data_IF_319535187736
#
_entry.id   IF_319535187736
#
_cell.length_a   1.000
_cell.length_b   1.000
_cell.length_c   1.000
_cell.angle_alpha   90.00
_cell.angle_beta   90.00
_cell.angle_gamma   90.00
#
_symmetry.space_group_name_H-M   'P 1'
#
loop_
_entity.id
_entity.type
_entity.pdbx_description
1 polymer ?
#
# COMPACT_ATOMS: atom_id res chain seq x y z
N UNK A 1 -0.69 -35.20 -2.86
CA UNK A 1 -1.32 -33.92 -2.43
C UNK A 1 -0.62 -32.84 -3.39
N UNK A 2 -1.67 -31.93 -3.86
CA UNK A 2 -1.38 -31.09 -5.35
C UNK A 2 -0.41 -29.93 -4.78
N UNK A 3 0.36 -30.16 -5.73
CA UNK A 3 1.19 -28.54 -5.50
C UNK A 3 0.31 -27.21 -5.28
N UNK A 4 1.11 -26.39 -5.15
CA UNK A 4 0.87 -24.95 -5.13
C UNK A 4 0.73 -24.56 -6.70
N UNK A 5 -1.12 -24.12 -7.13
CA UNK A 5 -1.17 -23.67 -8.24
C UNK A 5 -0.40 -22.26 -8.61
N UNK A 6 0.92 -21.84 -9.65
CA UNK A 6 1.43 -20.62 -9.83
C UNK A 6 0.50 -20.14 -10.39
N UNK A 7 1.33 -18.90 -10.30
CA UNK A 7 -0.32 -17.79 -11.20
C UNK A 7 0.81 -17.50 -12.39
N UNK A 8 0.02 -17.72 -13.39
CA UNK A 8 0.94 -16.78 -15.26
C UNK A 8 1.28 -15.55 -14.66
N UNK A 9 2.82 -14.92 -15.38
CA UNK A 9 3.31 -13.80 -15.37
C UNK A 9 3.55 -13.88 -16.93
N UNK A 10 3.53 -12.65 -17.06
CA UNK A 10 4.25 -12.13 -18.09
C UNK A 10 6.23 -12.26 -18.10
N UNK A 11 6.47 -12.61 -19.40
CA UNK A 11 8.12 -12.93 -19.75
C UNK A 11 8.35 -11.41 -19.24
N UNK A 12 10.04 -11.83 -18.49
CA UNK A 12 10.95 -10.26 -17.77
C UNK A 12 11.25 -9.94 -18.71
N UNK A 13 11.54 -9.92 -20.14
CA UNK A 13 11.98 -8.99 -21.13
C UNK A 13 11.09 -8.33 -21.70
N UNK A 14 9.84 -8.90 -21.78
CA UNK A 14 8.77 -7.97 -22.18
C UNK A 14 8.05 -6.91 -21.51
N UNK A 15 7.73 -7.80 -20.10
CA UNK A 15 6.96 -6.60 -18.83
C UNK A 15 7.83 -5.60 -18.30
N UNK A 16 9.31 -5.52 -18.29
CA UNK A 16 10.50 -4.98 -18.07
C UNK A 16 9.97 -3.42 -19.15
N UNK A 17 9.39 -3.41 -19.86
CA UNK A 17 9.17 -2.37 -21.24
C UNK A 17 8.36 -1.15 -21.37
N UNK A 18 7.09 -1.90 -20.74
CA UNK A 18 5.65 -1.08 -20.32
C UNK A 18 5.26 -1.14 -18.97
N UNK A 19 4.06 -1.00 -18.70
CA UNK A 19 3.45 -0.45 -17.59
C UNK A 19 2.38 -1.37 -17.34
N UNK A 20 2.32 -2.46 -18.02
CA UNK A 20 0.61 -3.39 -17.65
C UNK A 20 0.88 -4.13 -16.99
N UNK A 21 -0.06 -5.08 -16.48
CA UNK A 21 -0.11 -5.70 -14.99
C UNK A 21 0.66 -7.32 -15.46
N UNK A 22 1.79 -7.21 -14.49
CA UNK A 22 2.87 -8.47 -14.37
C UNK A 22 2.04 -9.99 -14.35
N UNK A 23 1.34 -9.68 -13.62
CA UNK A 23 0.53 -11.19 -12.91
C UNK A 23 -0.56 -11.61 -13.46
N UNK A 24 -0.91 -11.99 -14.19
CA UNK A 24 -2.26 -12.66 -15.24
C UNK A 24 -3.78 -12.88 -14.46
N UNK A 25 -3.27 -13.22 -13.66
CA UNK A 25 -4.69 -13.83 -12.46
C UNK A 25 -4.72 -15.69 -12.69
N UNK A 26 -5.52 -16.09 -12.17
CA UNK A 26 -5.83 -17.34 -12.27
C UNK A 26 -6.96 -17.62 -13.68
N UNK A 27 -6.81 -18.90 -14.37
CA UNK A 27 -8.49 -19.38 -14.97
C UNK A 27 -9.21 -19.66 -14.22
N UNK A 28 -10.32 -20.33 -14.29
CA UNK A 28 -11.29 -20.82 -13.94
C UNK A 28 -10.96 -22.32 -12.88
N UNK A 29 -9.80 -23.18 -13.97
CA UNK A 29 -9.64 -24.11 -13.89
C UNK A 29 -8.70 -23.76 -12.68
N UNK A 30 -7.67 -23.14 -12.72
CA UNK A 30 -6.40 -23.13 -11.92
C UNK A 30 -7.39 -22.76 -10.29
N UNK A 31 -8.13 -21.51 -10.03
CA UNK A 31 -8.67 -21.17 -9.25
C UNK A 31 -9.48 -22.10 -8.50
N UNK A 32 -10.32 -23.39 -9.20
CA UNK A 32 -10.70 -24.76 -8.86
C UNK A 32 -9.82 -25.75 -8.13
N UNK A 33 -8.57 -26.03 -8.72
CA UNK A 33 -7.75 -26.74 -8.30
C UNK A 33 -6.90 -26.38 -7.03
N UNK A 34 -6.84 -24.73 -6.88
CA UNK A 34 -6.02 -24.16 -5.77
C UNK A 34 -7.33 -24.39 -4.75
N UNK A 35 -8.22 -23.87 -4.90
CA UNK A 35 -9.41 -24.10 -4.04
C UNK A 35 -9.51 -25.17 -3.06
N UNK A 36 -9.65 -26.32 -3.68
CA UNK A 36 -9.29 -27.27 -3.06
C UNK A 36 -8.26 -28.04 -2.20
N UNK A 37 -7.29 -27.23 -2.49
CA UNK A 37 -5.93 -27.45 -1.70
C UNK A 37 -6.53 -27.07 0.00
N UNK A 38 -7.52 -26.59 -0.26
CA UNK A 38 -8.11 -25.57 1.40
C UNK A 38 -8.50 -26.79 2.46
N UNK A 39 -8.22 -27.14 3.37
CA UNK A 39 -8.40 -28.32 4.39
C UNK A 39 -10.09 -28.16 4.88
N UNK A 40 -10.24 -26.77 4.76
CA UNK A 40 -11.32 -26.07 5.99
C UNK A 40 -11.59 -26.60 7.16
N UNK A 41 -10.21 -26.01 7.79
CA UNK A 41 -9.94 -26.13 8.87
C UNK A 41 -11.13 -25.32 10.05
N UNK A 42 -11.55 -26.44 11.09
CA UNK A 42 -12.68 -25.78 11.80
C UNK A 42 -12.28 -24.54 12.85
N UNK A 43 -10.61 -24.24 13.33
CA UNK A 43 -10.46 -23.27 13.65
C UNK A 43 -9.12 -22.76 12.54
N UNK A 44 -9.47 -21.86 11.45
CA UNK A 44 -8.91 -21.48 10.99
C UNK A 44 -8.08 -20.47 11.06
N UNK A 45 -6.28 -20.48 11.42
CA UNK A 45 -5.66 -19.42 11.73
C UNK A 45 -5.39 -18.54 10.63
N UNK A 46 -5.60 -18.88 9.19
CA UNK A 46 -5.49 -18.02 8.42
C UNK A 46 -6.45 -17.11 8.05
N UNK A 47 -7.62 -16.57 9.11
CA UNK A 47 -8.88 -15.58 9.50
C UNK A 47 -7.81 -15.17 10.64
N UNK A 48 -7.69 -15.63 11.16
CA UNK A 48 -6.77 -14.68 12.81
C UNK A 48 -5.46 -13.53 12.28
N UNK A 49 -4.79 -14.35 11.00
CA UNK A 49 -3.53 -13.77 10.07
C UNK A 49 -3.66 -12.83 9.20
N UNK A 50 -5.34 -12.37 9.05
CA UNK A 50 -6.08 -11.40 8.42
C UNK A 50 -6.35 -10.01 9.17
N UNK A 51 -5.77 -8.95 9.34
CA UNK A 51 -6.25 -7.84 9.87
C UNK A 51 -7.60 -7.11 9.28
N UNK A 52 -8.44 -7.78 8.83
CA UNK A 52 -10.17 -7.68 8.22
C UNK A 52 -10.77 -8.96 8.93
N UNK A 53 -9.83 -10.03 9.10
CA UNK A 53 -10.60 -11.25 9.44
C UNK A 53 -11.60 -11.45 8.19
N UNK A 54 -11.28 -11.97 7.14
CA UNK A 54 -11.78 -12.30 6.04
C UNK A 54 -12.61 -13.95 6.68
N UNK A 55 -13.60 -14.25 5.92
CA UNK A 55 -14.19 -15.81 6.49
C UNK A 55 -13.09 -16.47 4.99
N UNK A 56 -11.77 -17.09 5.33
CA UNK A 56 -11.33 -17.52 4.52
C UNK A 56 -11.47 -18.85 3.89
N UNK A 57 -11.87 -19.64 4.66
CA UNK A 57 -12.59 -21.22 4.47
C UNK A 57 -13.52 -20.78 3.69
N UNK A 58 -14.61 -19.69 3.99
CA UNK A 58 -15.95 -19.54 3.49
C UNK A 58 -16.19 -19.06 1.82
N UNK A 59 -15.05 -17.95 1.92
CA UNK A 59 -14.80 -17.54 0.42
C UNK A 59 -14.20 -19.03 -0.69
N UNK A 60 -13.11 -20.09 -0.36
CA UNK A 60 -12.27 -20.53 -0.62
C UNK A 60 -13.38 -21.74 -1.22
N UNK A 61 -14.58 -21.94 0.09
CA UNK A 61 -15.27 -23.56 -0.63
C UNK A 61 -16.26 -22.94 -1.28
N UNK A 62 -16.78 -21.69 -1.54
CA UNK A 62 -17.62 -21.62 -2.63
C UNK A 62 -17.12 -21.43 -4.10
N UNK A 63 -15.49 -21.14 -4.26
CA UNK A 63 -14.82 -21.51 -5.36
C UNK A 63 -15.09 -22.48 -5.86
N UNK A 64 -14.21 -23.71 -4.33
CA UNK A 64 -14.28 -25.16 -4.95
C UNK A 64 -15.67 -25.78 -5.83
N UNK A 65 -16.89 -25.28 -4.81
CA UNK A 65 -18.11 -25.53 -5.44
C UNK A 65 -18.52 -25.05 -6.40
N UNK A 66 -17.77 -23.60 -7.23
CA UNK A 66 -18.09 -23.13 -8.80
C UNK A 66 -18.96 -22.00 -8.27
N UNK A 67 -19.01 -21.40 -7.34
CA UNK A 67 -20.20 -20.32 -7.28
C UNK A 67 -19.20 -19.13 -6.98
N UNK A 68 -18.86 -18.51 -7.64
CA UNK A 68 -18.08 -17.42 -7.76
C UNK A 68 -18.36 -16.18 -6.88
N UNK A 69 -19.67 -15.90 -7.18
CA UNK A 69 -20.57 -14.61 -7.00
C UNK A 69 -21.08 -15.29 -5.07
N UNK A 70 -21.18 -16.08 -4.50
CA UNK A 70 -20.91 -16.39 -3.76
C UNK A 70 -19.84 -15.89 -2.36
N UNK A 71 -19.15 -16.49 -2.97
CA UNK A 71 -17.35 -16.17 -3.22
C UNK A 71 -17.11 -14.93 -2.76
N UNK A 72 -17.48 -14.24 -3.96
CA UNK A 72 -17.62 -12.56 -3.61
C UNK A 72 -18.13 -12.01 -2.89
N UNK A 73 -19.33 -12.29 -2.18
CA UNK A 73 -20.15 -11.93 -1.57
C UNK A 73 -19.53 -12.56 0.30
N UNK A 74 -19.14 -13.73 0.45
CA UNK A 74 -18.61 -13.57 1.69
C UNK A 74 -17.15 -12.53 1.97
N UNK A 75 -16.04 -12.41 0.89
CA UNK A 75 -15.31 -11.78 0.96
C UNK A 75 -15.59 -10.47 1.18
N UNK A 76 -16.43 -9.59 0.86
CA UNK A 76 -17.30 -7.90 0.45
C UNK A 76 -18.15 -8.02 1.86
N UNK A 77 -18.32 -9.14 2.91
CA UNK A 77 -18.77 -8.78 4.13
C UNK A 77 -17.65 -8.37 5.16
N UNK A 78 -16.91 -8.44 4.67
CA UNK A 78 -15.27 -8.50 5.77
C UNK A 78 -14.42 -7.20 5.08
N UNK A 79 -14.39 -7.42 3.61
CA UNK A 79 -13.33 -6.53 3.03
C UNK A 79 -13.80 -5.84 1.93
N UNK A 80 -13.72 -4.65 1.59
CA UNK A 80 -13.93 -3.98 1.16
C UNK A 80 -13.34 -3.49 -0.29
N UNK A 81 -12.23 -3.59 -0.56
CA UNK A 81 -10.95 -3.72 -1.36
C UNK A 81 -10.68 -4.69 -1.85
N UNK A 82 -11.48 -6.15 -2.11
CA UNK A 82 -10.67 -7.20 -2.62
C UNK A 82 -9.99 -7.42 -3.66
N UNK A 83 -9.88 -6.95 -4.80
CA UNK A 83 -8.93 -6.88 -5.93
C UNK A 83 -7.91 -6.06 -5.49
N UNK A 84 -8.13 -5.12 -4.86
CA UNK A 84 -6.94 -4.84 -4.14
C UNK A 84 -5.83 -5.42 -3.27
N UNK A 85 -6.26 -5.81 -2.05
CA UNK A 85 -5.73 -7.22 -1.32
C UNK A 85 -5.31 -8.27 -1.55
N UNK A 86 -5.74 -8.90 -2.79
CA UNK A 86 -5.44 -9.96 -3.90
C UNK A 86 -4.12 -9.87 -4.63
N UNK A 87 -4.09 -8.88 -4.81
CA UNK A 87 -2.92 -8.17 -5.64
C UNK A 87 -1.71 -7.11 -4.47
N UNK A 88 -1.90 -6.70 -3.46
CA UNK A 88 -0.71 -6.25 -2.79
C UNK A 88 -0.41 -6.78 -1.35
N UNK A 89 -1.48 -7.52 -0.61
CA UNK A 89 -1.19 -8.04 0.24
C UNK A 89 0.27 -8.93 0.36
N UNK A 90 0.97 -8.32 1.84
CA UNK A 90 2.32 -9.26 1.97
C UNK A 90 1.96 -10.97 2.45
N UNK A 91 0.67 -11.51 1.36
CA UNK A 91 0.22 -12.80 1.95
C UNK A 91 0.92 -14.16 3.11
N UNK A 92 2.33 -13.67 2.68
CA UNK A 92 3.44 -14.60 3.24
C UNK A 92 4.01 -14.02 4.13
N UNK A 93 3.46 -13.44 5.01
CA UNK A 93 3.50 -12.88 6.15
C UNK A 93 2.49 -12.38 7.31
N UNK A 94 1.29 -12.64 6.12
CA UNK A 94 -0.10 -12.57 6.59
C UNK A 94 -0.88 -13.81 6.63
N UNK A 95 -2.21 -14.35 6.11
CA UNK A 95 -2.67 -15.28 5.76
C UNK A 95 -2.21 -16.51 5.22
N UNK A 96 -1.49 -16.55 4.71
CA UNK A 96 -0.79 -17.50 4.02
C UNK A 96 0.44 -18.40 5.17
N UNK A 97 1.11 -17.40 5.65
CA UNK A 97 1.76 -17.91 6.80
C UNK A 97 1.49 -19.03 7.52
N UNK A 98 0.00 -18.17 8.25
CA UNK A 98 -1.11 -18.98 9.28
C UNK A 98 -1.75 -20.09 8.41
N UNK A 99 -1.65 -20.29 6.95
CA UNK A 99 -2.00 -21.35 6.60
C UNK A 99 -1.34 -23.16 7.03
N UNK A 100 -2.07 -24.02 7.98
CA UNK A 100 -2.05 -24.62 8.65
C UNK A 100 -0.99 -25.77 7.22
N UNK A 101 -1.54 -25.67 5.93
CA UNK A 101 -0.72 -26.82 4.79
C UNK A 101 0.32 -26.33 4.99
N UNK A 102 1.04 -24.77 4.98
CA UNK A 102 2.29 -24.23 5.07
C UNK A 102 3.15 -25.34 5.98
N UNK A 103 2.98 -26.33 7.40
CA UNK A 103 3.60 -26.05 7.93
C UNK A 103 3.89 -27.68 7.41
N UNK A 104 3.76 -27.96 6.11
CA UNK A 104 4.34 -29.81 5.51
C UNK A 104 4.59 -29.29 4.05
N UNK A 105 3.91 -28.18 3.59
CA UNK A 105 3.83 -28.23 1.91
C UNK A 105 3.57 -26.62 1.87
N UNK A 106 3.85 -26.02 0.39
CA UNK A 106 3.75 -25.17 0.08
C UNK A 106 2.03 -24.35 0.61
N UNK A 107 1.35 -23.60 1.42
CA UNK A 107 0.47 -23.09 2.13
C UNK A 107 -1.10 -22.36 0.58
N UNK A 108 -1.82 -22.69 1.10
CA UNK A 108 -2.68 -22.14 -0.24
C UNK A 108 -2.70 -20.85 -0.54
N UNK A 109 -2.50 -20.25 -2.15
CA UNK A 109 -2.45 -19.17 -2.51
C UNK A 109 -3.58 -18.76 -1.85
N UNK A 110 -3.89 -18.02 -0.79
CA UNK A 110 -5.20 -17.23 -0.59
C UNK A 110 -5.31 -15.80 -1.45
N UNK A 111 -4.47 -15.28 -1.47
CA UNK A 111 -4.48 -14.20 -2.25
C UNK A 111 -4.85 -14.38 -3.67
N UNK A 112 -4.23 -14.86 -4.40
CA UNK A 112 -4.33 -15.48 -5.47
C UNK A 112 -6.05 -15.90 -5.80
N UNK A 113 -6.36 -16.57 -5.17
CA UNK A 113 -7.61 -17.19 -4.95
C UNK A 113 -8.69 -15.46 -4.39
N UNK A 114 -8.78 -15.07 -3.53
CA UNK A 114 -8.63 -13.69 -3.60
C UNK A 114 -9.33 -13.04 -4.69
N UNK A 115 -8.20 -12.49 -5.35
CA UNK A 115 -8.02 -11.61 -6.53
C UNK A 115 -8.77 -12.42 -7.81
N UNK A 116 -9.10 -13.97 -7.81
CA UNK A 116 -9.59 -14.71 -8.95
C UNK A 116 -10.88 -13.96 -8.73
N UNK A 117 -11.53 -14.28 -7.34
CA UNK A 117 -12.96 -13.88 -6.86
C UNK A 117 -13.29 -12.31 -7.18
N UNK A 118 -12.41 -11.34 -6.82
CA UNK A 118 -12.35 -9.97 -7.16
C UNK A 118 -12.64 -9.66 -9.06
N UNK A 119 -11.43 -10.18 -9.63
CA UNK A 119 -11.70 -10.29 -10.99
C UNK A 119 -12.29 -10.71 -11.59
N UNK A 120 -13.15 -12.36 -11.35
CA UNK A 120 -14.56 -12.49 -11.32
C UNK A 120 -15.65 -11.65 -11.59
N UNK A 121 -15.65 -11.15 -10.21
CA UNK A 121 -16.67 -10.10 -9.96
C UNK A 121 -17.12 -9.21 -10.75
N UNK A 122 -15.74 -8.36 -11.09
CA UNK A 122 -15.55 -7.45 -11.69
C UNK A 122 -16.15 -7.65 -13.24
N UNK A 123 -15.86 -9.03 -13.99
CA UNK A 123 -16.48 -9.01 -15.09
C UNK A 123 -18.00 -9.84 -15.33
N UNK A 124 -18.82 -10.02 -14.09
CA UNK A 124 -20.05 -10.53 -13.57
C UNK A 124 -20.70 -9.81 -13.51
N UNK A 125 -20.64 -9.26 -12.42
CA UNK A 125 -21.16 -8.29 -11.64
C UNK A 125 -21.60 -6.57 -11.60
N UNK A 126 -22.82 -6.14 -12.00
CA UNK A 126 -22.94 -4.89 -11.94
C UNK A 126 -22.79 -4.14 -10.47
N UNK A 127 -22.28 -2.90 -10.72
CA UNK A 127 -21.89 -1.81 -9.51
C UNK A 127 -23.73 -1.66 -9.14
N UNK A 128 -24.57 -1.24 -9.98
CA UNK A 128 -25.48 -0.45 -9.69
C UNK A 128 -26.64 -1.64 -9.05
N UNK A 129 -25.87 -2.81 -8.69
CA UNK A 129 -27.41 -3.95 -8.31
C UNK A 129 -26.86 -3.69 -6.56
N UNK A 130 -25.76 -2.86 -5.93
CA UNK A 130 -25.68 -2.87 -4.35
C UNK A 130 -26.33 -1.85 -3.83
N UNK A 131 -27.40 -2.21 -3.00
CA UNK A 131 -28.67 -1.06 -2.44
C UNK A 131 -27.93 -1.38 -0.33
N UNK A 132 -28.18 0.18 -0.54
CA UNK A 132 -28.39 0.26 1.68
C UNK A 132 -29.67 0.03 1.54
N UNK A 133 -29.96 -0.43 2.76
CA UNK A 133 -31.43 -0.43 3.02
C UNK A 133 -31.09 0.74 4.59
N UNK A 134 -32.00 1.73 4.39
CA UNK A 134 -32.19 2.59 6.05
C UNK A 134 -30.90 4.13 5.27
N UNK A 135 -31.85 5.18 6.03
CA UNK A 135 -30.55 6.52 5.95
C UNK A 135 -30.60 6.49 7.70
N UNK A 136 -29.76 6.94 8.39
CA UNK A 136 -29.53 7.43 9.83
C UNK A 136 -29.39 8.64 9.95
N UNK A 137 -29.50 9.79 8.82
CA UNK A 137 -29.45 11.24 8.42
C UNK A 137 -28.26 11.56 9.16
N UNK A 138 -27.11 11.02 9.70
CA UNK A 138 -26.12 11.40 10.41
C UNK A 138 -25.04 11.28 9.93
N UNK A 139 -24.26 13.06 9.74
CA UNK A 139 -23.20 13.20 8.55
C UNK A 139 -21.85 12.60 9.62
N UNK A 140 -21.04 11.83 8.88
CA UNK A 140 -19.83 11.34 9.39
C UNK A 140 -18.32 11.76 8.14
N UNK A 141 -17.66 12.54 8.98
CA UNK A 141 -16.39 12.72 7.43
C UNK A 141 -15.32 12.01 7.80
N UNK A 142 -14.75 11.48 6.53
CA UNK A 142 -13.64 10.52 6.48
C UNK A 142 -12.38 11.66 5.84
N UNK A 143 -11.15 12.23 6.86
CA UNK A 143 -10.08 12.86 5.91
C UNK A 143 -9.26 12.07 5.46
N UNK A 144 -9.18 11.97 4.29
CA UNK A 144 -8.22 11.00 3.52
C UNK A 144 -8.96 9.59 3.01
N UNK A 145 -8.98 9.66 1.51
CA UNK A 145 -9.11 8.84 0.63
C UNK A 145 -8.24 7.24 0.55
N UNK A 146 -7.36 7.16 1.40
CA UNK A 146 -6.63 5.85 1.18
C UNK A 146 -7.11 4.29 1.43
N UNK A 147 -6.29 3.82 2.28
CA UNK A 147 -6.96 2.31 2.30
C UNK A 147 -7.95 2.22 3.73
N UNK A 148 -7.26 3.03 4.79
CA UNK A 148 -7.79 3.11 5.64
C UNK A 148 -9.75 3.77 5.83
N UNK A 149 -9.22 4.92 5.05
CA UNK A 149 -10.27 6.12 4.94
C UNK A 149 -11.43 5.21 4.45
N UNK A 150 -11.07 4.45 2.61
CA UNK A 150 -12.26 3.73 1.83
C UNK A 150 -12.61 3.02 2.65
N UNK A 151 -12.18 2.25 3.58
CA UNK A 151 -12.57 0.75 4.51
C UNK A 151 -13.67 1.73 5.54
N UNK A 152 -13.39 2.44 6.16
CA UNK A 152 -14.16 3.20 7.49
C UNK A 152 -14.95 3.64 6.41
N UNK A 153 -14.86 4.53 5.37
CA UNK A 153 -16.61 4.82 4.73
C UNK A 153 -17.15 4.14 4.16
N UNK A 154 -16.54 2.99 3.96
CA UNK A 154 -17.71 2.03 3.53
C UNK A 154 -18.39 0.94 3.96
N UNK A 155 -17.28 0.65 5.03
CA UNK A 155 -18.06 0.08 6.57
C UNK A 155 -19.41 1.11 7.17
N UNK A 156 -19.02 2.44 7.10
CA UNK A 156 -20.15 3.22 8.07
C UNK A 156 -20.85 3.37 6.97
N UNK A 157 -20.77 3.53 5.84
CA UNK A 157 -22.34 3.59 5.08
C UNK A 157 -22.99 2.46 4.47
N UNK A 158 -22.70 1.04 5.20
CA UNK A 158 -23.16 -0.19 4.71
C UNK A 158 -24.19 0.14 6.33
N UNK A 159 -23.49 1.04 7.11
CA UNK A 159 -24.75 1.12 8.56
C UNK A 159 -25.57 2.18 8.32
N UNK A 160 -25.89 2.73 7.48
CA UNK A 160 -26.97 3.77 6.72
C UNK A 160 -26.11 5.02 7.02
N UNK A 161 -25.10 5.90 7.93
CA UNK A 161 -24.67 7.04 8.22
C UNK A 161 -24.22 7.49 6.40
N UNK A 162 -24.43 9.39 6.29
CA UNK A 162 -24.15 9.88 5.12
C UNK A 162 -22.64 10.46 5.33
N UNK A 163 -21.91 9.85 4.21
CA UNK A 163 -20.38 9.74 4.69
C UNK A 163 -19.87 10.91 3.42
N UNK A 164 -19.33 11.65 3.75
CA UNK A 164 -18.15 12.33 2.79
C UNK A 164 -16.66 12.43 3.38
N UNK A 165 -15.87 11.72 2.33
CA UNK A 165 -14.63 11.72 2.11
C UNK A 165 -14.18 12.69 1.48
N UNK A 166 -13.35 13.69 2.40
CA UNK A 166 -12.18 14.50 1.66
C UNK A 166 -10.97 14.37 1.42
N UNK A 167 -10.15 14.34 0.36
CA UNK A 167 -9.06 14.03 -0.24
C UNK A 167 -8.43 15.19 -0.84
N UNK A 168 -6.75 15.33 -0.43
CA UNK A 168 -6.41 16.18 -0.43
C UNK A 168 -5.88 16.28 -2.28
N UNK A 169 -5.43 15.24 -2.76
CA UNK A 169 -5.35 14.72 -4.18
C UNK A 169 -5.83 15.34 -4.85
N UNK A 170 -6.34 15.12 -6.05
CA UNK A 170 -7.51 15.37 -7.65
C UNK A 170 -8.08 13.77 -7.61
N UNK A 171 -7.56 12.72 -7.01
CA UNK A 171 -7.85 11.70 -7.08
C UNK A 171 -8.15 10.92 -6.26
N UNK A 172 -8.61 9.59 -5.75
CA UNK A 172 -9.02 8.90 -4.75
C UNK A 172 -7.64 7.60 -4.37
N UNK A 173 -7.18 6.74 -3.48
CA UNK A 173 -7.08 6.30 -3.53
C UNK A 173 -6.00 6.06 -2.31
N UNK A 174 -5.21 7.13 -1.73
CA UNK A 174 -3.99 7.28 -1.41
C UNK A 174 -3.08 6.64 -1.87
N UNK A 175 -1.94 6.13 -1.33
CA UNK A 175 -1.06 5.51 -1.50
C UNK A 175 -1.09 4.31 -2.72
N UNK A 176 -2.59 3.53 -2.93
CA UNK A 176 -3.04 2.77 -3.66
C UNK A 176 -2.92 3.34 -5.38
N UNK A 177 -3.53 5.15 -5.13
CA UNK A 177 -2.99 5.30 -6.60
C UNK A 177 -1.48 5.94 -6.91
N UNK A 178 -1.29 6.54 -5.97
CA UNK A 178 -0.33 7.59 -6.18
C UNK A 178 1.32 6.75 -5.94
N UNK A 179 1.89 5.50 -5.39
CA UNK A 179 2.70 4.62 -4.53
C UNK A 179 2.59 3.54 -5.37
N UNK A 180 2.08 2.95 -5.54
CA UNK A 180 2.25 1.41 -6.21
C UNK A 180 1.73 1.56 -7.80
N UNK A 181 2.69 1.43 -8.60
CA UNK A 181 2.79 1.02 -10.04
C UNK A 181 1.38 0.62 -10.65
N UNK A 182 1.47 1.24 -11.77
CA UNK A 182 -0.34 0.55 -12.71
C UNK A 182 0.31 -1.29 -12.75
N UNK A 183 1.63 -1.56 -13.23
CA UNK A 183 1.83 -2.94 -13.98
C UNK A 183 1.98 -3.85 -12.11
N UNK A 184 1.79 -3.60 -10.90
CA UNK A 184 1.62 -4.07 -9.68
C UNK A 184 -0.28 -4.32 -9.61
N UNK A 185 -0.57 -2.82 -9.39
CA UNK A 185 -2.32 -2.13 -9.31
C UNK A 185 -2.49 -1.46 -10.43
N UNK A 186 -3.18 -2.01 -11.21
CA UNK A 186 -3.74 -0.90 -12.58
C UNK A 186 -4.64 -0.01 -12.11
N UNK A 187 -4.54 0.96 -12.18
CA UNK A 187 -6.01 2.17 -12.25
C UNK A 187 -7.20 1.81 -11.79
N UNK A 188 -7.60 0.93 -13.05
CA UNK A 188 -9.10 0.61 -13.16
C UNK A 188 -9.56 -0.72 -12.38
N UNK A 189 -8.79 -0.96 -11.59
CA UNK A 189 -8.65 -1.86 -10.68
C UNK A 189 -9.09 -1.20 -9.44
N UNK A 190 -8.54 -0.25 -9.28
CA UNK A 190 -8.80 0.81 -7.98
C UNK A 190 -9.78 1.54 -8.16
N UNK A 191 -9.87 2.21 -9.82
CA UNK A 191 -11.48 3.02 -9.76
C UNK A 191 -12.41 1.99 -9.76
N UNK A 192 -12.21 0.47 -9.87
CA UNK A 192 -13.85 -0.21 -9.84
C UNK A 192 -13.95 -0.43 -8.33
N UNK A 193 -13.24 -0.57 -7.18
CA UNK A 193 -13.83 -0.28 -5.91
C UNK A 193 -14.19 0.79 -5.72
N UNK A 194 -13.51 2.02 -5.54
CA UNK A 194 -13.85 3.42 -5.50
C UNK A 194 -15.42 3.18 -5.67
N UNK A 195 -15.66 3.22 -7.12
CA UNK A 195 -17.14 3.10 -7.99
C UNK A 195 -17.95 2.11 -6.82
N UNK A 196 -17.59 1.14 -6.23
CA UNK A 196 -18.15 0.30 -5.21
C UNK A 196 -18.81 0.78 -4.09
N UNK A 197 -17.66 1.99 -3.83
CA UNK A 197 -17.86 2.34 -2.75
C UNK A 197 -19.25 3.84 -2.66
N UNK A 198 -18.58 4.54 -4.32
CA UNK A 198 -19.76 6.00 -4.36
C UNK A 198 -21.11 5.31 -4.73
N UNK A 199 -21.01 4.07 -5.01
CA UNK A 199 -22.60 3.27 -5.30
C UNK A 199 -23.19 3.22 -3.54
N UNK A 200 -22.44 2.81 -2.89
CA UNK A 200 -22.94 3.03 -1.54
C UNK A 200 -23.41 4.65 -1.39
N UNK A 201 -23.51 5.31 -1.61
CA UNK A 201 -23.78 7.10 -1.41
C UNK A 201 -22.72 7.65 -0.96
N UNK A 202 -21.18 7.42 -0.96
CA UNK A 202 -20.27 8.05 -0.47
C UNK A 202 -19.88 9.18 -1.11
N UNK A 203 -19.86 10.26 -0.54
CA UNK A 203 -19.34 11.51 -1.54
C UNK A 203 -17.56 11.58 -1.60
N UNK A 204 -17.21 11.95 -2.56
CA UNK A 204 -15.40 12.34 -2.22
C UNK A 204 -15.53 13.93 -2.65
N UNK A 205 -15.03 14.67 -1.92
CA UNK A 205 -14.98 15.76 -2.67
C UNK A 205 -12.73 15.94 -2.35
N UNK A 206 -12.62 16.31 -3.58
CA UNK A 206 -11.39 16.65 -4.20
C UNK A 206 -10.44 17.57 -3.63
N UNK A 207 -8.99 17.85 -3.38
CA UNK A 207 -8.47 19.31 -4.17
C UNK A 207 -8.33 19.79 -2.83
N UNK A 208 -9.10 18.87 -1.52
CA UNK A 208 -9.50 19.90 -0.34
C UNK A 208 -8.79 19.04 1.05
N UNK A 209 -7.51 20.27 1.21
CA UNK A 209 -7.02 19.86 2.79
C UNK A 209 -7.41 20.67 3.91
N UNK A 210 -8.24 19.19 4.52
CA UNK A 210 -8.00 19.59 5.56
C UNK A 210 -7.44 19.89 6.65
N UNK A 211 -7.41 21.26 7.20
CA UNK A 211 -6.51 21.76 8.48
C UNK A 211 -6.06 23.37 7.68
N UNK A 212 -6.28 23.17 6.41
CA UNK A 212 -6.01 24.71 5.38
C UNK A 212 -7.58 25.39 4.84
N UNK A 213 -8.20 24.07 3.56
CA UNK A 213 -9.32 24.82 2.86
C UNK A 213 -10.14 24.79 4.13
N UNK A 214 -10.37 23.78 4.73
CA UNK A 214 -11.47 23.81 6.28
C UNK A 214 -10.83 23.54 7.20
N UNK A 215 -11.25 23.96 8.13
CA UNK A 215 -10.75 22.99 9.69
C UNK A 215 -11.51 21.94 10.12
N UNK A 216 -10.90 21.83 11.43
CA UNK A 216 -11.60 20.41 11.69
C UNK A 216 -13.45 20.91 12.42
N UNK A 217 -12.86 22.46 13.26
CA UNK A 217 -13.99 22.88 13.97
C UNK A 217 -15.02 23.04 12.97
N UNK A 218 -14.51 23.72 11.81
CA UNK A 218 -15.22 23.95 10.33
C UNK A 218 -16.71 22.69 10.18
N UNK A 219 -15.70 21.53 9.89
CA UNK A 219 -16.53 20.05 9.79
C UNK A 219 -17.85 20.11 10.69
N UNK A 220 -17.39 20.29 12.38
CA UNK A 220 -18.56 19.90 13.47
C UNK A 220 -19.00 20.90 13.36
N UNK A 221 -19.23 22.44 12.64
CA UNK A 221 -20.04 23.09 12.57
C UNK A 221 -21.01 23.32 11.28
N UNK A 222 -20.58 22.42 10.22
CA UNK A 222 -21.42 21.66 8.82
C UNK A 222 -22.32 20.92 9.38
N UNK A 223 -21.80 20.67 10.55
CA UNK A 223 -22.83 18.96 11.15
C UNK A 223 -22.67 17.54 11.25
N UNK A 224 -21.72 17.54 10.70
CA UNK A 224 -20.68 16.33 11.17
C UNK A 224 -20.34 15.83 12.66
N UNK A 225 -21.08 14.78 12.77
CA UNK A 225 -20.91 14.19 14.20
C UNK A 225 -20.09 13.46 14.74
N UNK A 226 -19.26 12.83 13.81
CA UNK A 226 -17.72 12.32 13.81
C UNK A 226 -17.25 12.30 12.72
N UNK A 227 -15.38 12.35 12.66
CA UNK A 227 -14.44 12.54 12.11
C UNK A 227 -13.59 11.52 11.85
N UNK A 228 -13.02 10.87 11.18
CA UNK A 228 -12.18 9.82 11.05
C UNK A 228 -11.13 10.60 10.39
N UNK A 229 -9.54 10.43 10.81
CA UNK A 229 -8.78 11.06 10.41
C UNK A 229 -7.60 9.31 9.43
N UNK A 230 -7.62 9.29 8.16
CA UNK A 230 -7.24 8.77 7.55
C UNK A 230 -6.21 9.42 6.30
N UNK A 231 -5.20 10.06 6.82
CA UNK A 231 -4.16 10.99 6.09
C UNK A 231 -2.53 10.26 5.60
N UNK A 232 -2.68 9.42 6.38
CA UNK A 232 -1.46 8.40 5.99
C UNK A 232 -0.37 8.53 6.12
N UNK A 233 1.04 8.45 5.46
CA UNK A 233 2.36 9.10 6.11
C UNK A 233 2.68 9.63 4.78
N UNK A 234 3.07 10.41 4.18
CA UNK A 234 3.31 11.30 3.05
C UNK A 234 5.05 12.03 3.10
N UNK A 235 5.34 12.02 4.23
CA UNK A 235 6.68 13.12 4.68
C UNK A 235 7.87 11.78 4.61
N UNK A 236 8.79 11.92 3.42
CA UNK A 236 9.64 11.44 3.34
C UNK A 236 11.10 11.68 4.32
N UNK A 237 11.76 10.42 4.55
CA UNK A 237 12.89 10.61 5.11
C UNK A 237 13.72 10.64 4.77
N UNK A 238 14.32 11.82 4.79
CA UNK A 238 16.04 11.78 4.26
C UNK A 238 17.20 11.00 4.53
N UNK A 239 18.46 10.74 4.27
CA UNK A 239 19.66 10.36 5.11
C UNK A 239 19.97 10.80 6.00
N UNK A 240 20.04 12.64 5.70
CA UNK A 240 20.60 13.24 6.27
C UNK A 240 22.43 13.32 6.23
N UNK A 241 22.64 13.27 5.02
CA UNK A 241 24.21 13.15 4.14
C UNK A 241 24.61 13.93 3.12
N UNK A 242 25.98 14.34 3.36
CA UNK A 242 26.41 15.84 2.15
C UNK A 242 25.87 15.50 1.08
N UNK A 243 25.12 16.53 0.20
CA UNK A 243 24.95 16.54 -0.88
C UNK A 243 23.37 15.44 -1.52
N UNK A 244 22.36 15.27 -0.11
CA UNK A 244 21.01 14.96 -0.63
C UNK A 244 20.34 15.87 -1.19
N UNK A 245 20.63 17.22 -1.17
CA UNK A 245 20.21 18.33 -1.70
C UNK A 245 20.13 18.12 -3.43
N UNK A 246 21.05 17.55 -4.07
CA UNK A 246 21.81 17.58 -5.48
C UNK A 246 20.22 17.75 -6.45
N UNK A 247 21.08 18.01 -7.97
CA UNK A 247 19.77 18.09 -8.56
C UNK A 247 19.67 16.45 -9.17
N UNK A 248 18.29 15.77 -9.11
CA UNK A 248 18.29 14.10 -9.85
C UNK A 248 18.05 12.83 -8.46
N UNK A 249 18.31 14.13 -7.53
CA UNK A 249 17.49 13.19 -6.25
C UNK A 249 16.30 13.70 -5.69
N UNK A 250 15.64 12.37 -5.61
CA UNK A 250 14.02 12.35 -5.30
C UNK A 250 14.09 11.65 -4.28
N UNK A 251 12.78 11.86 -3.37
CA UNK A 251 12.44 10.56 -2.80
C UNK A 251 11.65 10.10 -3.35
N UNK A 252 11.36 8.31 -3.01
CA UNK A 252 10.60 7.44 -3.74
C UNK A 252 9.44 8.00 -3.94
N UNK A 253 8.42 8.35 -2.75
CA UNK A 253 7.19 9.35 -2.33
C UNK A 253 6.98 10.45 -4.46
N UNK A 254 8.07 11.17 -4.13
CA UNK A 254 8.12 12.16 -4.98
C UNK A 254 7.66 11.59 -6.53
N UNK A 255 9.26 10.46 -6.35
CA UNK A 255 9.28 9.90 -8.12
C UNK A 255 8.19 9.29 -8.68
N UNK A 256 7.67 8.09 -7.78
CA UNK A 256 6.29 7.55 -7.86
C UNK A 256 4.85 8.44 -8.46
N UNK A 257 4.55 9.47 -7.57
CA UNK A 257 3.66 10.19 -7.47
C UNK A 257 3.45 11.00 -8.79
N UNK A 258 4.99 11.10 -9.22
CA UNK A 258 4.79 11.93 -10.84
C UNK A 258 4.73 10.57 -12.10
N UNK A 259 4.74 9.29 -11.62
CA UNK A 259 4.89 8.29 -12.59
C UNK A 259 3.58 7.86 -12.80
N UNK A 260 3.04 7.59 -11.00
CA UNK A 260 1.30 6.90 -11.29
C UNK A 260 0.70 7.68 -11.25
N UNK A 261 -0.03 9.13 -10.09
CA UNK A 261 -0.81 9.90 -9.91
C UNK A 261 -0.77 10.85 -11.11
N UNK A 262 0.05 11.45 -11.54
CA UNK A 262 0.46 12.27 -12.62
C UNK A 262 0.91 11.80 -14.28
N UNK A 263 0.66 10.02 -14.12
CA UNK A 263 0.88 9.56 -15.27
C UNK A 263 1.98 9.81 -16.38
N UNK A 264 3.22 10.32 -15.82
CA UNK A 264 4.30 10.54 -16.50
C UNK A 264 5.12 9.71 -16.96
N UNK A 265 4.77 8.44 -17.25
CA UNK A 265 5.08 7.36 -18.02
C UNK A 265 4.84 7.54 -19.64
N UNK A 266 3.59 7.90 -19.77
CA UNK A 266 2.82 8.64 -21.05
C UNK A 266 3.19 9.94 -21.41
N UNK A 267 4.16 10.19 -20.97
CA UNK A 267 4.53 12.14 -21.42
C UNK A 267 5.30 11.78 -23.26
N UNK A 268 5.19 12.33 -24.11
CA UNK A 268 4.36 13.86 -23.74
C UNK A 268 2.59 13.95 -23.84
N UNK A 269 2.00 12.12 -24.18
CA UNK A 269 0.46 12.23 -23.92
C UNK A 269 -0.36 12.90 -22.79
N UNK A 270 0.39 12.94 -21.93
CA UNK A 270 0.20 14.02 -20.58
C UNK A 270 1.32 15.32 -20.10
N UNK A 271 1.32 16.01 -19.29
CA UNK A 271 1.92 17.08 -19.38
C UNK A 271 2.61 16.83 -18.28
N UNK A 272 3.04 15.88 -17.68
CA UNK A 272 4.06 15.55 -16.74
C UNK A 272 5.00 15.08 -17.02
N UNK A 273 6.45 15.87 -17.77
CA UNK A 273 8.16 15.40 -17.79
C UNK A 273 8.59 14.92 -16.02
N UNK A 274 9.42 13.60 -16.95
CA UNK A 274 10.12 13.03 -15.63
C UNK A 274 11.69 12.77 -16.43
N UNK A 275 12.60 12.82 -15.30
CA UNK A 275 14.25 12.54 -15.68
C UNK A 275 14.33 11.16 -15.50
N UNK A 276 14.88 10.32 -16.77
CA UNK A 276 14.86 8.91 -16.55
C UNK A 276 15.51 8.21 -16.32
N UNK A 277 16.72 9.25 -16.02
CA UNK A 277 18.65 8.38 -15.68
C UNK A 277 18.90 7.41 -16.69
N UNK A 278 20.05 7.17 -16.90
CA UNK A 278 20.70 6.14 -17.16
C UNK A 278 21.15 5.44 -16.54
N UNK A 279 21.86 5.50 -15.34
CA UNK A 279 22.76 4.78 -14.23
C UNK A 279 21.61 5.50 -12.91
N UNK A 280 21.22 4.77 -12.58
CA UNK A 280 19.93 5.14 -11.60
C UNK A 280 20.21 3.59 -10.57
N UNK A 281 20.01 4.69 -8.81
CA UNK A 281 20.79 4.12 -8.19
C UNK A 281 19.63 4.10 -6.92
N UNK A 282 18.85 3.20 -6.34
CA UNK A 282 17.58 3.37 -5.62
C UNK A 282 17.79 3.12 -4.07
N UNK A 283 17.91 3.56 -2.73
CA UNK A 283 18.61 3.33 -1.88
C UNK A 283 17.39 3.00 -1.13
N UNK A 284 17.31 1.72 -0.20
CA UNK A 284 16.00 1.34 0.66
C UNK A 284 16.09 0.00 -0.19
N UNK A 285 15.05 -0.94 1.12
CA UNK A 285 15.10 -2.38 1.48
C UNK A 285 13.47 -2.42 1.42
N UNK A 286 12.63 -1.57 1.61
CA UNK A 286 10.90 -1.85 1.30
C UNK A 286 10.10 -2.46 -0.07
N UNK A 287 8.87 -2.44 0.15
CA UNK A 287 8.00 -2.37 -0.96
C UNK A 287 8.11 -1.31 -2.39
N UNK A 288 8.46 -0.05 -1.59
CA UNK A 288 8.56 1.25 -2.01
C UNK A 288 9.53 1.36 -3.23
N UNK A 289 10.92 0.37 -2.59
CA UNK A 289 12.57 0.51 -3.35
C UNK A 289 11.90 -0.49 -4.24
N UNK A 290 11.38 -1.46 -4.52
CA UNK A 290 11.06 -2.35 -5.28
C UNK A 290 10.37 -1.66 -6.34
N UNK A 291 9.07 -0.65 -6.52
CA UNK A 291 8.77 -0.04 -6.98
C UNK A 291 8.92 0.76 -7.80
N UNK A 292 10.25 1.62 -7.09
CA UNK A 292 10.82 2.58 -7.58
C UNK A 292 11.96 2.28 -8.42
N UNK A 293 12.94 0.94 -8.30
CA UNK A 293 13.94 -0.06 -9.43
C UNK A 293 13.14 -0.40 -10.29
N UNK A 294 11.83 -1.11 -10.31
CA UNK A 294 10.99 -1.33 -11.34
C UNK A 294 10.53 -0.59 -12.22
N UNK A 295 10.12 0.55 -11.87
CA UNK A 295 9.45 1.57 -12.37
C UNK A 295 10.87 2.45 -13.10
N UNK A 296 11.84 2.86 -12.44
CA UNK A 296 12.97 3.35 -13.11
C UNK A 296 13.32 2.36 -14.01
N UNK A 297 13.50 0.89 -14.60
CA UNK A 297 13.92 -0.10 -15.59
C UNK A 297 12.60 0.31 -16.31
N UNK A 298 11.16 0.38 -16.17
CA UNK A 298 10.57 1.02 -17.13
C UNK A 298 10.30 1.58 -17.98
N UNK A 299 10.62 2.82 -17.54
CA UNK A 299 10.93 4.47 -17.78
C UNK A 299 12.58 4.31 -19.39
N UNK A 300 12.85 3.21 -18.89
CA UNK A 300 14.42 3.53 -19.79
C UNK A 300 15.51 3.37 -19.52
N UNK A 301 16.06 3.31 -18.08
CA UNK A 301 17.13 3.43 -17.01
C UNK A 301 18.38 2.02 -18.08
N UNK A 302 19.04 2.69 -18.43
CA UNK A 302 19.91 1.47 -18.53
C UNK A 302 20.58 0.58 -17.61
N UNK A 303 21.08 1.02 -16.26
CA UNK A 303 21.37 0.17 -15.41
C UNK A 303 21.07 1.07 -14.35
N UNK A 304 20.00 -0.18 -13.08
CA UNK A 304 19.19 -0.31 -12.16
C UNK A 304 19.46 -0.73 -11.25
N UNK A 305 20.30 -0.18 -9.75
CA UNK A 305 21.05 -0.77 -8.43
C UNK A 305 20.70 -0.42 -7.67
N UNK A 306 19.97 -1.44 -6.66
CA UNK A 306 19.29 -1.01 -5.41
C UNK A 306 20.52 -1.26 -4.09
N UNK A 307 20.82 -0.23 -3.51
CA UNK A 307 21.53 0.00 -2.56
C UNK A 307 20.73 -0.43 -1.25
N UNK A 308 20.98 -0.96 -0.27
CA UNK A 308 20.29 -1.95 0.85
C UNK A 308 21.77 -2.17 1.82
N UNK A 309 21.22 -1.66 3.02
CA UNK A 309 22.61 -1.63 4.04
C UNK A 309 22.29 -3.22 4.87
N UNK A 310 21.76 -4.15 4.69
CA UNK A 310 21.54 -5.43 5.14
C UNK A 310 21.32 -6.16 3.63
N UNK A 311 21.12 -7.47 4.06
CA UNK A 311 21.08 -8.80 2.87
C UNK A 311 19.21 -8.74 2.24
N UNK A 312 19.53 -9.27 1.67
CA UNK A 312 18.25 -10.01 1.46
C UNK A 312 17.27 -10.77 1.70
N UNK A 313 18.05 -11.34 2.83
CA UNK A 313 16.86 -12.09 3.67
C UNK A 313 16.06 -11.15 4.94
N UNK A 314 17.11 -10.01 5.30
CA UNK A 314 16.08 -9.14 6.08
C UNK A 314 15.47 -7.37 5.14
N UNK A 315 15.39 -7.63 3.82
CA UNK A 315 14.32 -7.12 3.18
C UNK A 315 13.13 -7.34 3.14
N UNK A 316 12.18 -6.14 3.59
CA UNK A 316 10.69 -5.81 4.38
C UNK A 316 10.18 -6.01 2.96
N UNK A 317 10.65 -5.98 1.91
CA UNK A 317 9.48 -6.21 0.68
C UNK A 317 9.36 -7.53 0.29
N UNK A 318 7.98 -7.39 0.13
CA UNK A 318 7.69 -8.97 -0.21
C UNK A 318 8.84 -9.69 -1.48
N UNK A 319 8.25 -11.00 -0.83
CA UNK A 319 9.40 -12.10 -1.54
C UNK A 319 9.09 -11.86 -3.27
N UNK A 320 7.49 -11.81 -3.43
CA UNK A 320 7.27 -12.05 -5.19
C UNK A 320 7.99 -10.69 -5.90
N UNK A 321 7.98 -9.58 -5.20
CA UNK A 321 8.40 -8.21 -6.23
C UNK A 321 9.76 -8.13 -5.83
N UNK A 322 10.81 -8.78 -5.29
CA UNK A 322 12.27 -8.48 -4.76
C UNK A 322 12.58 -9.69 -6.42
N UNK A 323 12.10 -10.76 -6.63
CA UNK A 323 11.82 -12.01 -7.69
C UNK A 323 11.79 -10.95 -8.39
N UNK A 324 10.81 -10.59 -8.79
CA UNK A 324 10.26 -9.68 -10.29
C UNK A 324 11.40 -8.72 -10.42
N UNK A 325 12.09 -7.80 -9.45
CA UNK A 325 13.13 -7.01 -9.96
C UNK A 325 14.19 -7.52 -10.02
N UNK A 326 15.00 -8.88 -9.64
CA UNK A 326 15.92 -9.75 -10.11
C UNK A 326 15.71 -9.99 -11.84
N UNK A 327 14.43 -10.64 -11.76
CA UNK A 327 14.18 -11.13 -13.29
C UNK A 327 14.14 -10.12 -14.54
N UNK A 328 13.76 -8.54 -13.51
CA UNK A 328 13.54 -7.54 -14.79
C UNK A 328 15.48 -6.84 -14.79
N UNK A 329 17.01 -7.57 -14.46
CA UNK A 329 17.57 -6.68 -14.26
C UNK A 329 18.19 -6.26 -13.66
N UNK A 330 17.39 -6.22 -12.33
CA UNK A 330 17.54 -4.75 -11.27
C UNK A 330 18.89 -5.78 -10.83
N UNK A 331 20.35 -4.53 -10.67
CA UNK A 331 21.42 -5.27 -9.70
C UNK A 331 21.27 -4.65 -8.11
N UNK A 332 21.18 -6.10 -7.19
CA UNK A 332 20.67 -5.54 -5.71
C UNK A 332 22.70 -5.68 -5.12
N UNK A 333 22.36 -4.54 -4.33
CA UNK A 333 23.98 -4.02 -4.19
C UNK A 333 23.72 -4.15 -2.29
N UNK A 334 23.85 -5.26 -2.41
CA UNK A 334 23.67 -5.82 -0.82
C UNK A 334 24.64 -5.28 0.48
N UNK A 335 25.01 -5.09 1.67
CA UNK A 335 25.35 -4.74 3.09
C UNK A 335 26.26 -3.32 2.59
N UNK A 336 25.33 -2.69 1.83
CA UNK A 336 25.79 -1.07 1.14
C UNK A 336 25.28 0.14 1.93
N UNK A 337 25.59 0.76 2.39
CA UNK A 337 24.86 2.23 2.84
C UNK A 337 25.51 3.63 2.17
N UNK A 338 24.73 4.41 1.95
CA UNK A 338 25.25 5.78 0.95
C UNK A 338 25.74 6.94 2.42
N UNK A 339 26.94 7.13 2.06
CA UNK A 339 27.64 8.06 2.68
C UNK A 339 27.79 9.57 2.09
N UNK A 340 27.99 9.62 1.02
CA UNK A 340 27.33 10.86 0.79
C UNK A 340 27.25 11.01 -0.55
N UNK A 341 26.94 12.13 -1.16
CA UNK A 341 26.21 12.26 -3.01
C UNK A 341 27.77 13.01 -3.26
N UNK A 342 27.70 12.90 -4.63
CA UNK A 342 28.84 13.45 -5.28
C UNK A 342 27.60 14.36 -6.87
N UNK A 343 28.53 15.52 -7.21
CA UNK A 343 27.34 16.41 -7.93
C UNK A 343 28.66 16.67 -9.26
N UNK A 344 28.37 17.13 -10.56
CA UNK A 344 29.05 17.86 -11.36
C UNK A 344 29.31 19.41 -11.23
N UNK A 345 29.97 20.72 -11.76
CA UNK A 345 29.68 20.87 -12.10
C UNK A 345 28.54 22.32 -11.85
N UNK A 346 27.37 21.57 -12.60
CA UNK A 346 25.87 22.24 -12.47
C UNK A 346 25.18 21.52 -11.31
N UNK A 347 25.87 21.01 -10.09
CA UNK A 347 24.85 20.71 -9.01
C UNK A 347 24.17 19.62 -9.60
N UNK A 348 24.07 18.99 -10.36
CA UNK A 348 24.03 16.99 -10.52
C UNK A 348 24.08 16.20 -10.07
N UNK A 349 23.40 15.23 -9.45
CA UNK A 349 24.63 13.62 -9.04
C UNK A 349 24.64 13.27 -10.03
N UNK A 350 26.67 12.98 -10.09
CA UNK A 350 26.84 12.02 -10.49
C UNK A 350 27.52 10.85 -9.68
N UNK A 351 27.52 10.63 -8.50
CA UNK A 351 27.85 9.27 -8.10
C UNK A 351 27.40 9.31 -6.68
N UNK A 352 27.22 8.42 -6.47
CA UNK A 352 27.16 8.06 -4.79
C UNK A 352 27.96 7.61 -3.99
N UNK A 353 29.20 7.70 -3.13
CA UNK A 353 29.88 7.35 -1.58
C UNK A 353 29.15 6.79 -1.25
N UNK A 354 29.77 5.33 -0.97
CA UNK A 354 29.02 4.10 -0.08
C UNK A 354 29.98 3.73 0.83
N UNK A 355 29.46 2.68 1.38
CA UNK A 355 30.88 2.54 2.27
C UNK A 355 30.30 0.35 3.15
N UNK A 356 31.04 -0.02 2.81
CA UNK A 356 30.41 -1.70 3.16
C UNK A 356 29.88 -2.02 4.29
N UNK A 357 29.21 -2.91 4.96
CA UNK A 357 28.47 -3.13 6.00
C UNK A 357 28.81 -4.54 6.25
N UNK A 358 28.96 -4.84 7.76
CA UNK A 358 28.94 -6.28 8.11
C UNK A 358 27.36 -6.45 9.13
N UNK A 359 26.86 -7.42 9.00
CA UNK A 359 25.36 -7.51 10.23
C UNK A 359 26.10 -8.10 10.93
N UNK A 360 25.90 -7.80 12.65
CA UNK A 360 25.85 -8.47 13.74
C UNK A 360 24.27 -8.69 14.54
N UNK A 361 24.88 -8.74 16.06
CA UNK A 361 23.13 -9.42 16.47
C UNK A 361 22.34 -8.47 16.06
N UNK A 362 20.47 -9.42 16.25
CA UNK A 362 19.43 -8.40 15.75
C UNK A 362 18.87 -7.28 16.40
N UNK A 363 18.29 -6.35 15.95
CA UNK A 363 18.06 -5.59 17.01
C UNK A 363 16.52 -5.67 17.23
N UNK A 364 15.82 -4.95 17.79
CA UNK A 364 14.68 -4.51 18.17
C UNK A 364 13.26 -5.19 17.70
N UNK A 365 13.73 -4.97 16.17
CA UNK A 365 12.97 -5.43 15.18
C UNK A 365 13.30 -7.12 14.80
N UNK A 366 14.28 -7.88 15.11
CA UNK A 366 14.66 -9.31 14.76
C UNK A 366 15.67 -9.58 13.64
N UNK A 367 15.44 -8.10 12.98
CA UNK A 367 16.58 -8.19 11.57
C UNK A 367 18.07 -7.75 12.09
N UNK A 368 19.35 -8.45 12.14
CA UNK A 368 20.42 -8.35 12.12
C UNK A 368 20.69 -6.73 11.98
N UNK A 369 21.87 -6.16 12.78
CA UNK A 369 21.90 -4.63 13.12
C UNK A 369 23.26 -4.69 12.25
N UNK A 370 23.37 -3.65 11.10
CA UNK A 370 24.17 -3.25 9.99
C UNK A 370 25.54 -2.21 10.69
N UNK A 371 26.35 -2.53 10.44
CA UNK A 371 27.85 -2.04 11.22
C UNK A 371 28.60 -1.53 10.00
N UNK A 372 28.77 -0.19 9.80
CA UNK A 372 29.76 -0.06 8.88
C UNK A 372 31.36 -0.65 8.70
N UNK A 373 31.74 -1.08 7.86
CA UNK A 373 33.20 -1.41 8.40
C UNK A 373 34.18 -0.44 7.89
N UNK A 374 35.39 -0.11 8.33
CA UNK A 374 35.99 1.16 8.40
C UNK A 374 36.96 0.99 6.79
N UNK A 375 36.89 2.18 6.48
CA UNK A 375 37.79 2.28 5.08
C UNK A 375 37.74 1.64 3.79
N UNK A 376 36.21 1.46 3.53
CA UNK A 376 35.59 0.41 2.73
C UNK A 376 34.81 1.06 1.69
N UNK A 377 34.91 2.43 2.01
CA UNK A 377 34.28 3.10 0.86
C UNK A 377 34.58 3.15 -0.86
N UNK A 378 33.22 3.23 -1.32
CA UNK A 378 33.58 3.26 -3.21
C UNK A 378 32.46 4.02 -3.04
N UNK A 379 32.62 3.85 -4.34
CA UNK A 379 32.08 5.10 -5.65
C UNK A 379 30.88 4.06 -6.44
N UNK A 380 29.80 4.86 -6.72
CA UNK A 380 28.82 3.95 -7.38
C UNK A 380 28.58 5.23 -8.37
N UNK A 381 29.15 5.07 -9.46
CA UNK A 381 28.03 6.41 -10.42
C UNK A 381 26.98 5.64 -11.07
N UNK A 382 26.24 7.26 -10.73
CA UNK A 382 24.51 7.66 -11.29
C UNK A 382 24.42 8.83 -11.34
N UNK A 383 23.71 9.02 -12.38
CA UNK A 383 22.68 10.47 -12.97
C UNK A 383 21.61 10.45 -12.25
N UNK A 384 20.64 9.54 -11.12
CA UNK A 384 19.32 9.49 -10.55
C UNK A 384 19.84 8.95 -9.27
N UNK A 385 19.52 9.10 -8.42
CA UNK A 385 19.05 8.95 -7.17
C UNK A 385 17.92 8.83 -6.87
N UNK A 386 17.02 7.81 -6.36
CA UNK A 386 15.81 7.66 -5.25
C UNK A 386 15.91 6.84 -4.38
N UNK A 387 15.34 8.05 -3.07
CA UNK A 387 15.54 7.24 -1.85
C UNK A 387 14.35 6.69 -1.26
N UNK A 388 13.79 5.87 -0.89
CA UNK A 388 12.93 4.69 -0.21
C UNK A 388 13.42 4.50 0.99
N UNK A 389 13.41 5.25 2.04
CA UNK A 389 13.88 5.39 3.22
C UNK A 389 12.52 5.33 4.26
N UNK A 390 11.64 5.37 4.19
CA UNK A 390 10.13 5.24 4.37
C UNK A 390 10.12 6.32 4.38
N UNK A 391 8.47 6.51 5.61
CA UNK A 391 7.32 7.88 5.53
C UNK A 391 7.25 8.28 6.93
N UNK A 392 6.76 9.73 6.82
CA UNK A 392 6.55 10.11 8.11
C UNK A 392 5.34 10.82 8.58
N UNK A 393 3.95 10.66 9.10
CA UNK A 393 3.15 11.20 9.02
C UNK A 393 3.35 13.44 8.61
N UNK A 394 2.28 13.25 8.19
CA UNK A 394 2.05 14.78 7.71
C UNK A 394 1.99 15.53 9.08
N UNK A 395 2.80 16.37 8.98
CA UNK A 395 2.40 17.72 10.84
C UNK A 395 1.30 18.18 10.30
N UNK A 396 0.67 18.56 9.59
CA UNK A 396 -0.34 20.01 8.85
C UNK A 396 -1.49 19.78 9.94
N UNK A 397 -2.14 18.68 9.80
CA UNK A 397 -3.31 18.44 10.48
C UNK A 397 -3.19 19.00 12.00
N UNK A 398 -2.29 17.90 12.64
CA UNK A 398 -2.38 18.01 14.08
C UNK A 398 -1.86 19.32 14.27
N UNK A 399 -0.64 20.03 13.61
CA UNK A 399 -0.32 21.64 13.89
C UNK A 399 -1.18 22.73 14.06
N UNK A 400 -2.60 22.63 12.94
CA UNK A 400 -2.91 23.05 12.76
C UNK A 400 -4.81 22.98 13.67
N UNK A 401 -4.63 21.81 14.60
CA UNK A 401 -5.84 21.43 15.13
C UNK A 401 -5.47 21.39 16.47
N UNK A 402 -5.99 22.65 17.55
CA UNK A 402 -5.90 22.60 18.98
C UNK A 402 -5.94 21.48 19.61
N UNK A 403 -5.48 20.78 20.30
CA UNK A 403 -6.04 19.72 21.06
C UNK A 403 -5.71 18.07 20.08
N UNK A 404 -5.48 18.04 19.57
CA UNK A 404 -5.14 16.62 18.62
C UNK A 404 -3.55 16.30 18.60
N UNK A 405 -3.12 15.62 19.71
CA UNK A 405 -1.68 15.45 19.72
C UNK A 405 -1.13 13.96 19.09
N UNK A 406 0.39 14.23 19.03
CA UNK A 406 1.13 13.34 18.32
C UNK A 406 2.03 12.79 19.36
N UNK A 407 2.52 11.53 19.26
CA UNK A 407 3.59 10.90 19.86
C UNK A 407 4.76 12.23 19.31
N UNK A 408 6.23 11.37 19.93
CA UNK A 408 7.64 11.16 19.68
C UNK A 408 7.94 11.71 17.95
N UNK A 409 7.17 10.39 17.35
CA UNK A 409 7.43 9.68 16.01
C UNK A 409 6.56 10.64 15.00
N UNK A 410 5.67 11.62 15.57
CA UNK A 410 4.39 12.35 14.50
C UNK A 410 3.36 11.41 14.19
N UNK A 411 3.17 10.27 15.11
CA UNK A 411 1.85 9.50 14.98
C UNK A 411 0.44 10.25 15.64
N UNK A 412 -0.53 10.38 15.33
CA UNK A 412 -1.50 10.48 16.19
C UNK A 412 -1.59 9.91 17.64
N UNK A 413 -1.59 10.04 18.76
CA UNK A 413 -2.12 9.50 19.71
C UNK A 413 -3.85 9.09 19.67
N UNK A 414 -4.15 7.14 19.98
CA UNK A 414 -5.52 7.42 19.84
C UNK A 414 -5.27 6.29 21.30
N UNK A 415 -6.99 6.06 21.57
CA UNK A 415 -6.92 5.28 22.57
C UNK A 415 -7.70 3.40 22.08
N UNK A 416 -7.97 2.76 22.95
CA UNK A 416 -8.00 1.47 22.46
C UNK A 416 -9.09 1.21 20.98
N UNK A 417 -9.73 2.38 21.45
CA UNK A 417 -11.56 2.61 20.48
C UNK A 417 -11.07 3.60 19.76
N UNK A 418 -9.45 3.68 19.16
CA UNK A 418 -9.28 4.81 17.78
C UNK A 418 -9.82 5.88 18.08
N UNK A 419 -10.04 6.29 19.04
CA UNK A 419 -10.67 7.74 19.57
C UNK A 419 -9.38 8.82 19.96
N UNK A 420 -8.84 9.91 19.07
CA UNK A 420 -8.18 10.95 19.85
C UNK A 420 -7.85 11.31 20.84
N UNK A 421 -7.42 12.42 21.22
CA UNK A 421 -7.16 12.79 22.52
C UNK A 421 -8.63 14.34 22.54
N UNK A 422 -8.80 13.91 21.03
CA UNK A 422 -10.54 15.25 20.80
C UNK A 422 -11.28 14.06 20.62
N UNK A 423 -12.61 14.32 21.75
CA UNK A 423 -13.97 13.45 21.67
C UNK A 423 -14.56 13.88 19.91
N UNK A 424 -14.72 12.44 19.78
CA UNK A 424 -15.48 12.34 18.61
C UNK A 424 -14.73 12.27 17.31
N UNK A 425 -13.26 12.35 17.47
CA UNK A 425 -12.16 12.48 16.07
C UNK A 425 -11.59 10.65 16.22
N UNK A 426 -11.56 10.37 15.65
CA UNK A 426 -11.07 8.80 15.31
C UNK A 426 -9.90 8.51 14.37
N UNK A 427 -9.05 8.35 14.47
CA UNK A 427 -7.79 7.97 13.65
C UNK A 427 -7.16 6.28 13.30
N UNK A 428 -6.98 6.26 12.01
CA UNK A 428 -6.44 4.67 11.82
C UNK A 428 -5.56 4.55 10.38
N UNK A 429 -4.72 4.11 10.08
CA UNK A 429 -3.82 3.62 8.82
C UNK A 429 -2.19 4.36 9.76
N UNK A 430 -1.56 4.60 8.59
CA UNK A 430 -0.31 4.64 8.60
C UNK A 430 -0.25 6.42 9.54
N UNK A 431 -1.00 7.41 9.98
CA UNK A 431 -1.42 8.29 10.41
C UNK A 431 -1.19 7.92 12.21
N UNK A 432 -1.65 7.05 12.52
CA UNK A 432 -1.47 6.17 13.55
C UNK A 432 -0.59 4.87 14.12
N UNK A 433 0.14 4.56 12.93
CA UNK A 433 1.22 3.96 13.06
C UNK A 433 0.91 2.12 12.14
N UNK A 434 -0.08 2.48 11.66
CA UNK A 434 0.02 1.48 10.73
C UNK A 434 0.78 1.11 9.42
N UNK A 435 1.19 0.24 8.59
CA UNK A 435 2.32 -0.14 7.74
C UNK A 435 2.26 -0.83 6.53
N UNK A 436 0.99 -1.50 6.87
CA UNK A 436 0.38 -1.90 5.62
C UNK A 436 -0.80 -1.49 4.99
N UNK A 437 -0.95 -1.92 3.76
CA UNK A 437 -2.62 -1.83 3.00
C UNK A 437 -4.05 -1.89 3.89
N UNK A 438 -3.71 -4.19 3.90
CA UNK A 438 -4.42 -4.10 4.83
C UNK A 438 -4.43 -3.85 6.46
N UNK A 439 -3.30 -3.36 7.21
CA UNK A 439 -3.37 -3.08 8.49
C UNK A 439 -4.14 -1.60 8.26
N UNK A 440 -3.75 -0.76 7.50
CA UNK A 440 -4.55 0.66 7.74
C UNK A 440 -6.28 0.26 7.36
N UNK A 441 -6.53 -0.67 6.41
CA UNK A 441 -8.20 -1.15 6.25
C UNK A 441 -8.29 -1.97 7.59
N UNK A 442 -7.67 -2.53 8.31
CA UNK A 442 -8.10 -3.24 9.58
C UNK A 442 -8.35 -2.16 10.62
N UNK A 443 -7.65 -1.07 10.81
CA UNK A 443 -7.87 0.11 11.89
C UNK A 443 -8.65 0.90 11.08
N UNK A 444 -9.30 0.82 10.09
CA UNK A 444 -10.35 1.66 9.65
C UNK A 444 -11.58 1.02 9.74
N UNK A 445 -11.67 -0.13 9.73
CA UNK A 445 -12.48 -1.20 9.99
C UNK A 445 -12.96 -0.75 11.45
N UNK A 446 -12.30 -1.32 12.52
CA UNK A 446 -12.29 -1.13 13.93
C UNK A 446 -12.90 0.32 14.43
N UNK A 447 -12.09 1.49 13.71
CA UNK A 447 -12.45 2.86 13.92
C UNK A 447 -14.31 2.85 13.56
N UNK A 448 -14.54 2.22 12.64
CA UNK A 448 -15.86 2.40 11.74
C UNK A 448 -16.58 1.76 12.63
N UNK A 449 -16.45 1.26 13.50
CA UNK A 449 -17.36 0.17 14.27
C UNK A 449 -17.10 0.56 15.97
N UNK A 450 -16.32 1.54 16.04
CA UNK A 450 -16.09 2.51 17.41
C UNK A 450 -17.07 3.85 17.14
N UNK A 451 -16.57 4.58 16.34
CA UNK A 451 -17.77 5.42 15.39
C UNK A 451 -19.03 5.57 15.98
N UNK A 452 -19.19 4.12 15.27
CA UNK A 452 -20.90 3.28 15.12
C UNK A 452 -21.13 3.54 16.62
N UNK A 453 -20.58 2.50 17.70
CA UNK A 453 -20.67 2.55 18.74
C UNK A 453 -20.97 4.07 19.94
N UNK A 454 -19.83 4.99 19.03
CA UNK A 454 -20.30 6.76 20.20
C UNK A 454 -21.32 7.05 19.27
N UNK A 455 -22.18 6.93 17.92
CA UNK A 455 -23.06 7.79 17.53
C UNK A 455 -24.58 7.37 18.09
N UNK A 456 -24.38 5.71 18.52
CA UNK A 456 -25.67 4.90 18.70
C UNK A 456 -25.74 5.56 20.46
N UNK A 457 -25.44 5.95 21.29
CA UNK A 457 -25.76 6.52 22.66
C UNK A 457 -26.15 7.95 22.52
#
# INVERSE_FOLDING_TARGET
MSQRIKMSERQPDIRNKDFQQVNLGYTDEQALQEAKRCLQCKNPLCVTGCPVEINIPGFIKQIAEKNPNQAFKVLKEKNNLPAVCGRVCPQENQCEKHCILGLKQEPVAIGNLERYTADWAANNIKISEIKIEGSRCIKVAVIGSGPAGLTCAGDLAKLGYDVTVFESLHDSGGVLRYGIPEFRLPSNVLDREVDSLKALGIKFIFNYLIGRTKTVADLFNDGFKAIFVGTGAGLPTFPGIEGENFNNIYSANEFLVRINLMTAFKFPEFDTPIYKGKNVVVIGGGNTAMDSVRTAKRIGAESVKLVYRRTQEEMPARLEERHHALQEGVEFVELTAPVKFLADEKGFVKAVECIKMELTEPDASGRRKPVPIPNSNFIIETDLVILALGLHPNPILPSLTKGLETNAKGYLIINDNFMTTINGIFAGGDIAGGSTVIQAMGMGKQAAKNIHLYLSK
#
